data_IF_977112303360
#
_entry.id   IF_977112303360
#
_cell.length_a   1.000
_cell.length_b   1.000
_cell.length_c   1.000
_cell.angle_alpha   90.00
_cell.angle_beta   90.00
_cell.angle_gamma   90.00
#
_symmetry.space_group_name_H-M   'P 1'
#
loop_
_entity.id
_entity.type
_entity.pdbx_description
1 polymer ?
#
# COMPACT_ATOMS: atom_id res chain seq x y z
N UNK A 1 10.31 12.49 2.40
CA UNK A 1 9.51 11.97 1.73
C UNK A 1 8.26 11.71 2.19
N UNK A 2 7.07 12.27 1.53
CA UNK A 2 5.51 11.84 2.26
C UNK A 2 5.31 10.63 2.83
N UNK A 3 5.13 10.13 3.84
CA UNK A 3 4.76 8.33 4.15
C UNK A 3 2.55 8.19 4.24
N UNK A 4 2.94 7.71 3.35
CA UNK A 4 1.13 7.51 3.24
C UNK A 4 0.77 6.08 3.79
N UNK A 5 -0.28 5.95 4.09
CA UNK A 5 -0.86 4.98 5.37
C UNK A 5 -1.72 4.02 4.04
N UNK A 6 -1.01 3.23 4.27
CA UNK A 6 -1.58 1.63 3.18
C UNK A 6 -2.47 0.79 4.31
N UNK A 7 -4.05 0.59 3.33
CA UNK A 7 -4.28 -0.70 3.66
C UNK A 7 -4.76 -1.83 2.37
N UNK A 8 -3.80 -2.41 2.43
CA UNK A 8 -3.49 -3.41 1.44
C UNK A 8 -4.50 -5.02 2.21
N UNK A 9 -4.52 -5.90 0.93
CA UNK A 9 -5.18 -7.00 1.40
C UNK A 9 -3.83 -7.98 0.93
N UNK A 10 -3.14 -9.03 1.86
CA UNK A 10 -2.59 -9.99 1.08
C UNK A 10 -3.17 -11.06 0.43
N UNK A 11 -2.38 -12.15 -0.61
CA UNK A 11 -2.74 -13.39 -1.06
C UNK A 11 -3.76 -14.25 -0.13
N UNK A 12 -3.75 -14.09 1.46
CA UNK A 12 -4.38 -14.95 2.48
C UNK A 12 -5.88 -14.03 2.70
N UNK A 13 -6.23 -13.19 2.03
CA UNK A 13 -7.61 -12.28 2.65
C UNK A 13 -6.94 -11.53 3.77
N UNK A 14 -5.46 -11.61 4.20
CA UNK A 14 -5.91 -10.32 5.47
C UNK A 14 -5.69 -9.40 4.87
N UNK A 15 -6.02 -8.70 5.95
CA UNK A 15 -5.57 -7.33 5.79
C UNK A 15 -4.89 -6.33 6.44
N UNK A 16 -3.51 -6.50 5.82
CA UNK A 16 -2.41 -5.72 5.83
C UNK A 16 -2.43 -3.79 5.83
N UNK A 17 -1.91 -3.38 7.09
CA UNK A 17 -1.57 -2.02 7.15
C UNK A 17 -0.55 -1.65 7.62
N UNK A 18 -0.42 -1.14 6.90
CA UNK A 18 1.39 0.19 7.03
C UNK A 18 1.54 1.18 6.66
N UNK A 19 2.90 1.97 6.79
CA UNK A 19 3.20 3.54 6.34
C UNK A 19 3.78 2.90 5.61
N UNK A 20 3.68 3.40 4.01
CA UNK A 20 4.86 3.72 2.88
C UNK A 20 5.50 4.97 2.19
N UNK A 21 6.82 4.94 2.48
CA UNK A 21 7.10 6.36 2.24
C UNK A 21 7.14 6.55 0.04
N UNK A 22 6.30 7.26 0.10
CA UNK A 22 6.44 7.38 -1.55
C UNK A 22 6.47 8.74 -1.77
N UNK A 23 7.14 9.05 -2.94
CA UNK A 23 6.94 10.54 -3.37
C UNK A 23 5.46 11.05 -4.19
N UNK A 24 4.31 10.10 -4.18
CA UNK A 24 2.72 10.46 -4.45
C UNK A 24 1.97 8.92 -3.92
N UNK A 25 0.70 9.29 -4.06
CA UNK A 25 0.14 8.02 -3.79
C UNK A 25 0.31 7.10 -4.83
N UNK A 26 -0.21 7.57 -6.12
CA UNK A 26 0.20 6.64 -7.45
C UNK A 26 1.55 5.81 -7.25
N UNK A 27 2.46 5.96 -6.57
CA UNK A 27 3.96 5.21 -6.45
C UNK A 27 3.71 4.57 -5.20
N UNK A 28 2.80 5.13 -3.92
CA UNK A 28 2.64 4.07 -3.19
C UNK A 28 2.07 2.80 -3.48
N UNK A 29 0.88 2.94 -4.16
CA UNK A 29 -0.11 2.24 -5.61
C UNK A 29 0.80 0.79 -6.23
N UNK A 30 1.84 1.51 -6.97
CA UNK A 30 2.62 0.98 -7.91
C UNK A 30 3.57 0.06 -6.98
N UNK A 31 4.27 0.35 -5.84
CA UNK A 31 4.95 -0.30 -4.98
C UNK A 31 4.39 -1.56 -4.29
N UNK A 32 3.14 -1.17 -3.49
CA UNK A 32 2.34 -1.99 -2.89
C UNK A 32 1.49 -2.91 -3.46
N UNK A 33 1.42 -2.64 -5.04
CA UNK A 33 1.24 -3.82 -5.99
C UNK A 33 2.34 -4.82 -6.46
N UNK A 34 3.77 -3.81 -6.19
CA UNK A 34 4.90 -5.06 -6.50
C UNK A 34 4.73 -5.86 -5.29
N UNK A 35 4.10 -5.56 -4.23
CA UNK A 35 4.64 -6.58 -3.08
C UNK A 35 3.20 -7.59 -2.96
N UNK A 36 2.62 -7.93 -4.28
CA UNK A 36 1.63 -8.65 -4.36
C UNK A 36 -0.03 -8.72 -3.36
N UNK A 37 0.35 -7.33 -2.96
CA UNK A 37 -0.69 -6.86 -1.80
C UNK A 37 -1.96 -6.08 -2.49
N UNK A 38 -3.51 -6.44 -2.59
CA UNK A 38 -4.35 -5.57 -2.93
C UNK A 38 -4.47 -4.53 -2.63
N UNK A 39 -3.72 -2.88 -2.62
CA UNK A 39 -4.58 -2.27 -1.80
C UNK A 39 -5.69 -1.55 -2.24
N UNK A 40 -6.34 -1.57 -0.93
CA UNK A 40 -8.00 -0.97 -1.11
C UNK A 40 -8.22 -0.62 -0.61
N UNK A 41 -6.99 0.72 0.34
CA UNK A 41 -7.18 2.52 0.72
C UNK A 41 -5.56 3.06 0.66
N UNK A 42 -5.33 4.22 0.10
CA UNK A 42 -3.82 5.03 0.86
C UNK A 42 -4.94 6.14 1.02
N UNK A 43 -4.55 6.54 2.28
CA UNK A 43 -5.39 8.05 3.35
C UNK A 43 -3.43 8.45 3.13
#
# INVERSE_FOLDING_TARGET
MPVYQFTATDQNGDPQQGTFEAPNEEQAYAQLAQYGLTVSKVL
#
